data_IF_223933169868
#
_entry.id   IF_223933169868
#
_cell.length_a   1.000
_cell.length_b   1.000
_cell.length_c   1.000
_cell.angle_alpha   90.00
_cell.angle_beta   90.00
_cell.angle_gamma   90.00
#
_symmetry.space_group_name_H-M   'P 1'
#
loop_
_entity.id
_entity.type
_entity.pdbx_description
1 polymer ?
#
# COMPACT_ATOMS: atom_id res chain seq x y z
N UNK A 1 1.91 11.35 -3.67
CA UNK A 1 1.72 10.59 -2.73
C UNK A 1 1.70 10.31 -1.36
N UNK A 2 0.98 10.07 -0.26
CA UNK A 2 1.94 9.80 1.17
C UNK A 2 1.63 8.77 1.03
N UNK A 3 2.34 7.80 1.11
CA UNK A 3 2.57 5.93 1.63
C UNK A 3 3.24 5.78 2.92
N UNK A 4 2.43 4.58 3.51
CA UNK A 4 3.00 3.95 4.40
C UNK A 4 3.12 2.72 4.03
N UNK A 5 4.32 2.45 4.23
CA UNK A 5 4.88 0.97 3.67
C UNK A 5 4.96 -0.07 4.71
N UNK A 6 3.96 -1.10 4.35
CA UNK A 6 4.04 -2.42 5.29
C UNK A 6 5.01 -3.10 5.50
N UNK A 7 5.01 -3.73 6.63
CA UNK A 7 6.31 -5.02 6.70
C UNK A 7 6.59 -5.53 5.68
N UNK A 8 6.14 -6.59 5.07
CA UNK A 8 6.29 -7.46 4.28
C UNK A 8 6.67 -6.78 2.65
N UNK A 9 6.49 -5.51 2.69
CA UNK A 9 6.56 -4.49 1.75
C UNK A 9 8.13 -3.65 2.01
N UNK A 10 8.28 -3.37 3.09
CA UNK A 10 9.60 -2.36 3.15
C UNK A 10 11.15 -2.55 3.13
N UNK A 11 10.93 -3.07 2.05
CA UNK A 11 12.03 -2.92 0.98
C UNK A 11 13.06 -1.94 0.79
N UNK A 12 14.18 -1.53 0.92
CA UNK A 12 14.92 -0.24 1.05
C UNK A 12 15.38 -0.05 0.36
N UNK A 13 15.17 -0.39 -1.46
CA UNK A 13 15.18 -0.34 -2.69
C UNK A 13 14.09 0.40 -3.32
N UNK A 14 12.75 -0.21 -2.65
CA UNK A 14 11.40 0.36 -2.84
C UNK A 14 10.89 1.37 -2.86
N UNK A 15 11.21 1.20 -1.30
CA UNK A 15 11.36 2.77 -0.52
C UNK A 15 12.24 3.81 -0.79
N UNK A 16 13.26 3.47 -1.25
CA UNK A 16 14.02 4.87 -2.42
C UNK A 16 13.36 5.03 -3.94
N UNK A 17 13.20 4.27 -4.42
CA UNK A 17 12.49 4.15 -5.68
C UNK A 17 11.10 5.36 -5.45
N UNK A 18 10.21 4.91 -4.26
CA UNK A 18 9.18 5.22 -4.53
C UNK A 18 9.43 7.29 -4.13
N UNK A 19 10.92 7.37 -3.02
CA UNK A 19 10.82 8.67 -2.77
C UNK A 19 11.38 9.15 -3.75
N UNK A 20 12.05 8.77 -4.76
CA UNK A 20 12.92 9.18 -5.80
C UNK A 20 11.36 9.71 -7.13
N UNK A 21 10.48 9.05 -6.67
CA UNK A 21 9.08 9.19 -7.75
C UNK A 21 8.41 10.25 -7.17
N UNK A 22 9.02 11.06 -6.15
CA UNK A 22 8.59 12.14 -5.69
C UNK A 22 7.06 11.98 -4.40
N UNK A 23 7.17 10.48 -4.34
CA UNK A 23 6.22 10.39 -3.00
C UNK A 23 6.83 10.54 -1.60
N UNK A 24 6.04 10.71 -0.69
CA UNK A 24 6.29 10.61 0.77
C UNK A 24 6.04 9.48 1.56
N UNK A 25 7.23 8.55 2.08
CA UNK A 25 7.55 7.29 2.41
C UNK A 25 7.76 7.14 3.80
N UNK A 26 6.28 6.83 4.47
CA UNK A 26 6.69 6.86 5.82
C UNK A 26 7.14 4.90 6.07
N UNK A 27 7.99 4.51 6.74
CA UNK A 27 7.99 3.06 7.01
C UNK A 27 8.38 2.86 8.33
N UNK A 28 7.95 1.81 8.98
CA UNK A 28 7.62 1.18 10.53
C UNK A 28 8.14 1.45 10.99
N UNK A 29 9.77 1.10 10.98
CA UNK A 29 10.53 1.26 11.76
C UNK A 29 11.20 3.18 12.26
N UNK A 30 10.52 3.74 11.65
CA UNK A 30 10.59 5.33 11.81
C UNK A 30 9.32 5.57 12.50
N UNK A 31 8.47 4.87 12.57
CA UNK A 31 7.40 5.19 13.53
C UNK A 31 6.53 4.27 14.62
N UNK A 32 7.69 3.65 14.88
CA UNK A 32 7.50 2.31 16.17
C UNK A 32 6.50 1.40 15.66
N UNK A 33 6.25 1.50 14.81
CA UNK A 33 5.42 0.29 14.06
C UNK A 33 5.88 -0.62 13.56
N UNK A 34 6.94 -1.29 13.22
CA UNK A 34 7.82 -2.07 13.36
C UNK A 34 7.37 -3.46 13.99
N UNK A 35 7.01 -4.64 13.55
CA UNK A 35 6.69 -6.12 13.56
C UNK A 35 5.25 -5.81 14.66
N UNK A 36 4.42 -5.08 14.31
CA UNK A 36 2.93 -5.38 14.76
C UNK A 36 2.04 -5.75 13.72
N UNK A 37 0.38 -6.06 14.49
CA UNK A 37 -0.34 -6.38 13.58
C UNK A 37 -0.68 -6.04 11.99
N UNK A 38 -1.12 -6.43 11.20
CA UNK A 38 -2.06 -5.68 9.92
C UNK A 38 -2.84 -4.29 10.06
N UNK A 39 -3.71 -5.14 11.00
CA UNK A 39 -4.41 -4.13 11.60
C UNK A 39 -4.09 -2.73 12.51
N UNK A 40 -2.95 -3.07 12.96
CA UNK A 40 -2.36 -1.59 13.69
C UNK A 40 -1.37 -1.34 12.45
N UNK A 41 -0.96 -1.54 12.01
CA UNK A 41 -0.32 -0.98 10.42
C UNK A 41 -1.56 0.08 9.79
N UNK A 42 -2.54 -0.65 9.82
CA UNK A 42 -3.71 0.25 9.18
C UNK A 42 -3.71 1.23 10.17
N UNK A 43 -4.33 0.87 11.14
CA UNK A 43 -4.75 1.62 12.37
C UNK A 43 -3.76 3.31 12.11
N UNK A 44 -2.35 2.65 11.94
CA UNK A 44 -1.37 3.94 11.93
C UNK A 44 -1.61 5.00 10.68
N UNK A 45 -1.98 4.30 9.84
CA UNK A 45 -2.02 4.48 8.23
C UNK A 45 -3.24 5.51 8.08
N UNK A 46 -4.22 4.98 8.66
CA UNK A 46 -5.92 6.23 9.04
C UNK A 46 -5.82 6.98 9.68
N UNK A 47 -4.96 6.65 11.18
CA UNK A 47 -4.96 8.10 11.95
C UNK A 47 -3.77 9.50 11.12
N UNK A 48 -3.11 8.52 10.18
CA UNK A 48 -2.17 9.72 9.86
C UNK A 48 -2.32 10.56 8.56
N UNK A 49 -3.24 9.70 7.96
CA UNK A 49 -4.33 9.85 6.49
C UNK A 49 -2.80 9.77 5.76
N UNK A 50 -2.49 7.98 6.06
CA UNK A 50 -1.64 7.78 5.10
C UNK A 50 -2.17 6.70 3.85
N UNK A 51 -1.85 6.34 3.17
CA UNK A 51 -2.10 5.42 2.42
C UNK A 51 -1.84 4.12 2.18
N UNK A 52 -2.00 2.98 2.41
CA UNK A 52 -1.20 1.42 2.83
C UNK A 52 -0.44 1.42 1.49
N UNK A 53 0.63 0.54 1.77
CA UNK A 53 1.21 -0.10 0.47
C UNK A 53 1.56 -1.39 1.04
N UNK A 54 1.19 -2.62 0.66
CA UNK A 54 1.22 -3.98 0.98
C UNK A 54 1.28 -5.32 0.33
N UNK A 55 1.82 -6.28 0.39
CA UNK A 55 1.94 -7.17 -0.41
C UNK A 55 0.88 -8.52 0.43
N UNK A 56 0.46 -8.07 1.80
CA UNK A 56 -0.82 -8.89 2.36
C UNK A 56 -2.02 -8.47 1.71
N UNK A 57 -2.61 -9.32 0.65
CA UNK A 57 -3.99 -8.80 0.03
C UNK A 57 -4.79 -9.07 0.89
N UNK A 58 -4.90 -10.57 0.97
CA UNK A 58 -6.02 -10.13 1.68
C UNK A 58 -6.47 -10.15 3.00
N UNK A 59 -5.54 -9.89 3.89
CA UNK A 59 -5.39 -9.37 5.35
C UNK A 59 -5.69 -8.10 5.63
N UNK A 60 -5.84 -7.20 4.47
CA UNK A 60 -6.03 -6.02 4.24
C UNK A 60 -7.20 -5.73 3.76
N UNK A 61 -7.70 -7.10 2.46
CA UNK A 61 -9.08 -7.25 1.81
C UNK A 61 -9.80 -7.32 2.90
N UNK A 62 -9.67 -7.91 4.04
CA UNK A 62 -10.32 -8.33 4.98
C UNK A 62 -11.02 -6.81 6.17
N UNK A 63 -9.60 -6.18 6.15
CA UNK A 63 -9.87 -4.89 6.75
C UNK A 63 -10.57 -3.94 6.59
N UNK A 64 -10.25 -3.21 4.63
CA UNK A 64 -10.78 -2.38 4.41
C UNK A 64 -12.81 -3.50 4.10
N UNK A 65 -13.15 -4.35 3.68
CA UNK A 65 -14.51 -4.58 3.96
C UNK A 65 -15.42 -4.17 5.19
N UNK A 66 -14.46 -4.62 6.39
CA UNK A 66 -14.69 -4.56 8.34
C UNK A 66 -14.96 -2.78 8.16
N UNK A 67 -13.94 -2.00 7.50
CA UNK A 67 -14.33 -0.22 7.40
C UNK A 67 -15.92 -0.01 6.36
N UNK A 68 -15.45 -0.64 5.46
CA UNK A 68 -16.75 -0.92 4.53
C UNK A 68 -18.04 -0.53 4.80
N UNK A 69 -18.39 -1.87 5.81
CA UNK A 69 -19.45 -2.70 6.66
C UNK A 69 -19.70 -1.71 7.79
N UNK A 70 -18.61 -0.68 8.37
CA UNK A 70 -19.13 -0.40 9.61
C UNK A 70 -19.32 1.20 9.09
N UNK A 71 -19.26 1.79 7.67
CA UNK A 71 -19.21 2.98 7.02
C UNK A 71 -18.08 4.11 7.59
N UNK A 72 -16.87 3.33 7.78
CA UNK A 72 -15.72 4.03 8.47
C UNK A 72 -15.01 4.72 6.91
N UNK A 73 -13.98 5.59 6.98
CA UNK A 73 -12.78 6.12 6.01
C UNK A 73 -11.48 5.61 6.58
N UNK A 74 -11.25 5.24 5.28
CA UNK A 74 -9.43 4.95 4.99
C UNK A 74 -8.81 5.78 4.01
N UNK A 75 -7.33 6.66 3.96
CA UNK A 75 -6.94 7.28 2.84
C UNK A 75 -7.02 6.47 1.49
N UNK A 76 -6.55 5.43 1.68
CA UNK A 76 -7.05 3.84 0.63
C UNK A 76 -5.75 3.18 0.75
N UNK A 77 -5.88 1.75 0.26
CA UNK A 77 -4.92 0.64 0.61
C UNK A 77 -4.41 0.73 -1.32
N UNK A 78 -3.29 0.31 -1.00
CA UNK A 78 -2.52 -0.35 -2.71
C UNK A 78 -2.03 -1.87 -2.19
N UNK A 79 -2.48 -2.62 -2.36
CA UNK A 79 -1.98 -4.32 -2.72
C UNK A 79 -1.64 -4.63 -3.69
N UNK A 80 -0.22 -5.22 -3.73
CA UNK A 80 0.70 -5.89 -4.27
C UNK A 80 -0.03 -7.51 -4.23
N UNK A 81 -0.55 -8.39 -5.65
CA UNK A 81 -0.61 -9.66 -5.54
C UNK A 81 0.73 -10.16 -6.22
N UNK A 82 0.89 -11.27 -5.39
CA UNK A 82 1.92 -12.28 -5.65
C UNK A 82 1.11 -13.57 -6.39
N UNK A 83 1.58 -13.48 -7.73
CA UNK A 83 0.94 -14.58 -8.45
C UNK A 83 1.58 -16.45 -8.03
N UNK A 84 0.90 -17.07 -8.62
CA UNK A 84 1.59 -18.47 -8.32
C UNK A 84 3.02 -18.99 -9.00
N UNK A 85 2.80 -17.84 -10.00
CA UNK A 85 4.32 -18.20 -11.07
C UNK A 85 5.22 -16.76 -10.66
N UNK A 86 5.87 -16.87 -9.59
CA UNK A 86 7.15 -16.42 -9.44
C UNK A 86 7.62 -15.45 -10.62
N UNK A 87 8.01 -15.44 -11.47
CA UNK A 87 8.29 -14.77 -12.72
C UNK A 87 7.28 -13.54 -12.65
N UNK A 88 6.48 -13.51 -12.15
CA UNK A 88 4.89 -12.79 -13.16
C UNK A 88 4.33 -11.62 -11.33
N UNK A 89 5.57 -12.01 -10.43
CA UNK A 89 6.01 -11.06 -9.77
C UNK A 89 6.06 -9.32 -10.08
N UNK A 90 5.27 -8.72 -9.06
CA UNK A 90 5.66 -7.50 -9.11
C UNK A 90 7.49 -7.31 -8.62
N UNK A 91 8.24 -6.14 -9.20
CA UNK A 91 9.15 -5.89 -8.63
C UNK A 91 9.08 -4.55 -8.70
N UNK A 92 10.47 -4.23 -7.49
CA UNK A 92 9.93 -2.96 -7.47
C UNK A 92 9.55 -1.45 -8.32
N UNK A 93 10.05 -1.84 -9.26
CA UNK A 93 9.85 -0.74 -10.29
C UNK A 93 8.42 -0.65 -10.94
N UNK A 94 8.42 -1.87 -10.97
CA UNK A 94 6.75 -1.95 -11.54
C UNK A 94 5.86 -1.57 -10.51
N UNK A 95 5.97 -1.90 -9.71
CA UNK A 95 5.07 -1.05 -8.58
C UNK A 95 5.26 0.61 -8.57
N UNK A 96 6.37 0.82 -8.87
CA UNK A 96 6.43 2.52 -8.99
C UNK A 96 5.84 2.76 -9.98
N UNK A 97 6.08 1.86 -11.47
CA UNK A 97 5.06 2.04 -12.39
C UNK A 97 3.62 2.03 -12.03
N UNK A 98 3.23 1.43 -11.54
CA UNK A 98 2.21 1.06 -11.41
C UNK A 98 1.19 1.84 -10.72
N UNK A 99 1.73 2.82 -9.49
CA UNK A 99 1.28 3.84 -8.56
C UNK A 99 1.58 4.97 -9.94
N UNK A 100 2.57 5.21 -10.42
CA UNK A 100 2.01 6.52 -11.05
C UNK A 100 1.09 6.28 -12.41
N UNK A 101 0.59 5.12 -13.31
CA UNK A 101 -0.36 5.34 -13.63
C UNK A 101 -1.86 5.31 -13.38
N UNK A 102 -1.47 4.60 -11.71
CA UNK A 102 -2.85 5.13 -10.65
C UNK A 102 -3.44 6.71 -10.47
N UNK A 103 -2.18 7.13 -10.87
CA UNK A 103 -2.21 8.47 -10.76
C UNK A 103 -2.41 9.25 -11.88
N UNK A 104 -1.92 8.86 -12.84
CA UNK A 104 -2.40 9.42 -13.91
C UNK A 104 -3.32 9.06 -14.52
N UNK A 105 -4.31 8.18 -13.90
CA UNK A 105 -5.95 7.48 -13.87
C UNK A 105 -6.82 8.88 -13.57
N UNK A 106 -6.23 9.21 -12.72
CA UNK A 106 -7.22 10.68 -11.87
C UNK A 106 -8.43 9.57 -11.00
N UNK A 107 -7.82 8.08 -10.72
CA UNK A 107 -9.26 7.79 -10.00
C UNK A 107 -9.08 7.88 -8.74
N UNK A 108 -10.38 7.73 -7.96
CA UNK A 108 -10.29 7.86 -6.61
C UNK A 108 -9.64 6.62 -5.62
N UNK A 109 -9.06 7.30 -4.82
CA UNK A 109 -8.09 5.99 -3.71
C UNK A 109 -8.53 6.44 -2.53
N UNK A 110 -9.04 8.05 -1.97
CA UNK A 110 -9.66 7.64 -0.38
C UNK A 110 -11.34 6.45 -0.61
N UNK A 111 -11.03 5.51 0.31
CA UNK A 111 -12.01 4.61 0.68
C UNK A 111 -12.01 3.16 -0.29
N UNK A 112 -10.88 3.22 -1.07
CA UNK A 112 -10.68 2.72 -2.41
C UNK A 112 -9.61 1.50 -2.12
N UNK A 113 -9.94 0.25 -2.11
CA UNK A 113 -8.69 -1.00 -2.21
C UNK A 113 -8.36 -1.36 -4.07
N UNK A 114 -7.28 -0.77 -4.26
CA UNK A 114 -6.67 -1.01 -5.65
C UNK A 114 -5.16 -1.92 -5.64
N UNK A 115 -5.77 -3.21 -6.41
CA UNK A 115 -4.80 -4.32 -7.03
C UNK A 115 -3.91 -3.34 -7.64
N UNK A 116 -3.08 -2.97 -7.16
CA UNK A 116 -1.55 -2.67 -8.18
C UNK A 116 -0.92 -3.73 -9.78
N UNK A 117 -0.87 -4.91 -9.60
CA UNK A 117 -1.12 -5.90 -10.39
C UNK A 117 -2.00 -5.11 -12.02
N UNK A 118 -3.11 -4.35 -11.69
CA UNK A 118 -3.89 -4.27 -12.90
C UNK A 118 -3.51 -2.72 -13.48
N UNK A 119 -2.42 -2.04 -12.96
CA UNK A 119 -1.48 -1.00 -13.22
C UNK A 119 -0.31 -0.85 -13.57
N UNK A 120 0.02 -2.09 -14.48
CA UNK A 120 1.18 -2.42 -14.75
C UNK A 120 1.86 -1.82 -15.93
#
# INVERSE_FOLDING_TARGET
MNLYVDDNTCKALLVTLLRKAGHQVTVPSNVGTAGVSDARHFLYAVTNALLVLTQDHNDFEDLHLVVQATHGQHPGILAIRSDNDASRDMKDRDIVRAIGNLERAGVPVADEFHVLNHWR
#
